data_IF_454476957077
#
_entry.id   IF_454476957077
#
_cell.length_a   1.000
_cell.length_b   1.000
_cell.length_c   1.000
_cell.angle_alpha   90.00
_cell.angle_beta   90.00
_cell.angle_gamma   90.00
#
_symmetry.space_group_name_H-M   'P 1'
#
loop_
_entity.id
_entity.type
_entity.pdbx_description
1 polymer ?
#
# COMPACT_ATOMS: atom_id res chain seq x y z
N UNK A 1 -53.09 22.22 -14.80
CA UNK A 1 -53.55 21.36 -13.63
C UNK A 1 -52.77 20.37 -14.49
N UNK A 2 -51.88 20.01 -14.33
CA UNK A 2 -50.81 19.69 -13.38
C UNK A 2 -50.73 18.91 -13.06
N UNK A 3 -49.43 18.18 -13.33
CA UNK A 3 -48.98 16.83 -12.45
C UNK A 3 -47.29 16.56 -12.45
N UNK A 4 -47.19 17.51 -11.41
CA UNK A 4 -45.12 17.71 -10.80
C UNK A 4 -44.72 15.86 -10.95
N UNK A 5 -43.64 16.02 -11.47
CA UNK A 5 -42.85 14.47 -11.51
C UNK A 5 -41.65 15.12 -10.33
N UNK A 6 -41.63 15.04 -9.27
CA UNK A 6 -40.81 14.37 -7.97
C UNK A 6 -39.76 13.84 -8.60
N UNK A 7 -38.75 14.31 -9.28
CA UNK A 7 -37.37 13.48 -9.21
C UNK A 7 -36.69 13.78 -7.95
N UNK A 8 -36.64 12.87 -7.20
CA UNK A 8 -36.28 12.09 -5.71
C UNK A 8 -34.43 12.14 -5.88
N UNK A 9 -34.18 13.14 -5.59
CA UNK A 9 -32.33 13.09 -5.39
C UNK A 9 -31.80 12.57 -4.46
N UNK A 10 -31.06 11.43 -5.39
CA UNK A 10 -29.96 10.48 -4.67
C UNK A 10 -29.02 10.84 -3.55
N UNK A 11 -29.10 11.25 -2.74
CA UNK A 11 -27.71 12.01 -1.78
C UNK A 11 -27.12 10.98 -1.23
N UNK A 12 -26.05 10.26 -2.16
CA UNK A 12 -25.05 9.31 -1.95
C UNK A 12 -23.62 9.95 -0.94
N UNK A 13 -23.69 9.65 0.11
CA UNK A 13 -22.40 9.34 0.36
C UNK A 13 -21.87 10.55 1.31
N UNK A 14 -22.24 10.30 2.70
CA UNK A 14 -21.01 10.93 3.96
C UNK A 14 -19.57 11.23 3.33
N UNK A 15 -19.47 12.59 3.48
CA UNK A 15 -17.50 12.85 3.63
C UNK A 15 -17.08 12.28 4.47
N UNK A 16 -15.94 11.39 4.61
CA UNK A 16 -15.26 10.96 5.89
C UNK A 16 -13.51 12.10 5.29
N UNK A 17 -13.48 12.80 4.75
CA UNK A 17 -13.05 13.63 4.52
C UNK A 17 -12.20 14.38 5.94
N UNK A 18 -10.86 14.18 6.10
CA UNK A 18 -10.20 15.30 7.41
C UNK A 18 -9.41 16.53 6.86
N UNK A 19 -10.63 17.90 7.71
CA UNK A 19 -9.66 19.18 7.26
C UNK A 19 -8.21 19.12 6.32
N UNK A 20 -8.58 19.38 4.94
CA UNK A 20 -7.50 19.27 3.96
C UNK A 20 -7.65 18.49 3.27
N UNK A 21 -8.20 17.44 3.08
CA UNK A 21 -8.35 16.42 2.40
C UNK A 21 -9.56 16.11 1.44
N UNK A 22 -9.69 16.66 0.12
CA UNK A 22 -10.73 16.77 -0.96
C UNK A 22 -11.45 15.44 -1.54
N UNK A 23 -10.25 14.62 -1.44
CA UNK A 23 -10.74 13.39 -2.01
C UNK A 23 -10.80 12.41 -1.25
N UNK A 24 -11.52 11.13 -2.10
CA UNK A 24 -11.74 10.08 -1.15
C UNK A 24 -10.51 8.78 -1.33
N UNK A 25 -10.49 8.59 -0.33
CA UNK A 25 -9.34 7.34 0.18
C UNK A 25 -9.98 6.13 -0.69
N UNK A 26 -9.36 5.36 -1.70
CA UNK A 26 -9.57 3.93 -2.37
C UNK A 26 -9.49 3.01 -1.00
N UNK A 27 -10.76 1.86 -1.31
CA UNK A 27 -10.51 0.91 -0.58
C UNK A 27 -9.57 -0.49 -1.23
N UNK A 28 -9.34 -0.35 -2.11
CA UNK A 28 -7.97 -0.88 -2.57
C UNK A 28 -6.76 0.06 -2.95
N UNK A 29 -5.36 -0.70 -2.92
CA UNK A 29 -3.82 0.10 -3.27
C UNK A 29 -3.52 -1.01 -4.19
N UNK A 30 -3.15 -0.47 -5.53
CA UNK A 30 -2.31 -1.40 -6.45
C UNK A 30 -3.30 -2.68 -6.92
N UNK A 31 -4.76 -2.24 -6.65
CA UNK A 31 -5.39 -4.13 -6.84
C UNK A 31 -5.86 -4.56 -5.79
N UNK A 32 -5.03 -4.26 -4.83
CA UNK A 32 -5.08 -5.24 -3.45
C UNK A 32 -6.11 -5.01 -2.72
N UNK A 33 -7.14 -4.99 -2.22
CA UNK A 33 -8.21 -4.46 -1.07
C UNK A 33 -7.68 -4.60 0.34
N UNK A 34 -7.55 -3.45 0.87
CA UNK A 34 -6.49 -3.27 1.95
C UNK A 34 -7.32 -2.24 2.72
N UNK A 35 -8.35 -1.61 2.46
CA UNK A 35 -9.63 -0.78 3.47
C UNK A 35 -9.05 0.61 3.36
N UNK A 36 -9.94 1.64 3.35
CA UNK A 36 -9.24 3.08 3.18
C UNK A 36 -8.79 3.49 4.79
N UNK A 37 -9.36 2.97 5.13
CA UNK A 37 -8.81 3.45 6.96
C UNK A 37 -7.19 2.94 7.08
N UNK A 38 -6.70 1.84 6.63
CA UNK A 38 -5.17 1.83 6.74
C UNK A 38 -4.54 2.95 5.74
N UNK A 39 -5.01 3.55 4.66
CA UNK A 39 -3.99 4.30 3.73
C UNK A 39 -4.70 5.72 3.87
N UNK A 40 -5.82 6.09 4.77
CA UNK A 40 -6.10 7.87 4.95
C UNK A 40 -4.75 8.04 5.69
N UNK A 41 -4.43 7.17 6.87
CA UNK A 41 -3.00 8.00 7.58
C UNK A 41 -1.77 8.32 6.98
N UNK A 42 -1.59 7.48 5.65
CA UNK A 42 0.07 7.56 4.83
C UNK A 42 -0.50 8.71 4.01
N UNK A 43 -1.78 9.00 3.36
CA UNK A 43 -1.83 9.71 2.67
C UNK A 43 -2.43 11.42 2.85
N UNK A 44 -1.10 12.27 2.13
CA UNK A 44 -1.44 13.95 2.68
C UNK A 44 -2.62 14.44 2.63
N UNK A 45 -2.85 15.83 2.84
CA UNK A 45 -3.81 16.22 2.19
C UNK A 45 -3.54 16.84 0.56
N UNK A 46 -5.05 17.09 0.26
CA UNK A 46 -4.98 17.60 -1.44
C UNK A 46 -6.35 17.27 -1.90
N UNK A 47 -6.31 17.88 -3.25
CA UNK A 47 -7.82 17.37 -4.14
C UNK A 47 -7.81 16.39 -4.77
N UNK A 48 -6.67 15.63 -5.67
CA UNK A 48 -6.94 14.83 -6.34
C UNK A 48 -5.43 13.46 -5.84
N UNK A 49 -6.69 12.28 -5.68
CA UNK A 49 -5.75 11.14 -5.64
C UNK A 49 -6.00 10.07 -6.99
N UNK A 50 -4.25 10.00 -7.56
CA UNK A 50 -4.48 9.10 -8.55
C UNK A 50 -3.80 7.89 -7.89
N UNK A 51 -3.90 6.66 -8.92
CA UNK A 51 -3.21 5.18 -8.90
C UNK A 51 -2.82 4.90 -10.54
N UNK A 52 -1.65 4.66 -10.47
CA UNK A 52 -0.81 4.13 -11.36
C UNK A 52 -0.40 2.79 -11.03
N UNK A 53 -0.96 2.18 -12.15
CA UNK A 53 0.01 0.30 -12.53
C UNK A 53 1.32 0.12 -12.89
N UNK A 54 1.94 -0.33 -12.80
CA UNK A 54 2.73 -0.48 -13.85
C UNK A 54 2.77 -1.81 -14.32
N UNK A 55 2.91 -2.60 -15.47
CA UNK A 55 3.15 -3.53 -15.65
C UNK A 55 4.84 -4.28 -15.91
N UNK A 56 5.29 -4.64 -14.89
CA UNK A 56 6.75 -5.25 -14.49
C UNK A 56 6.03 -7.06 -15.14
N UNK A 57 5.12 -7.88 -15.51
CA UNK A 57 5.17 -9.26 -15.35
C UNK A 57 4.39 -9.47 -14.35
N UNK A 58 3.32 -10.74 -14.01
CA UNK A 58 2.44 -11.41 -13.40
C UNK A 58 2.75 -11.31 -11.79
N UNK A 59 4.42 -11.53 -11.34
CA UNK A 59 5.05 -11.62 -10.59
C UNK A 59 5.59 -10.80 -9.74
N UNK A 60 5.64 -9.21 -10.47
CA UNK A 60 6.15 -7.76 -10.09
C UNK A 60 5.14 -7.14 -10.01
N UNK A 61 3.57 -7.16 -9.22
CA UNK A 61 2.90 -5.86 -9.28
C UNK A 61 3.97 -4.73 -8.41
N UNK A 62 3.38 -3.81 -9.31
CA UNK A 62 3.83 -2.28 -8.89
C UNK A 62 2.91 -1.14 -8.95
N UNK A 63 2.60 -0.51 -7.84
CA UNK A 63 1.71 0.76 -8.45
C UNK A 63 2.12 2.09 -7.86
N UNK A 64 1.88 3.70 -7.94
CA UNK A 64 2.25 4.44 -7.32
C UNK A 64 1.20 5.05 -7.16
N UNK A 65 0.98 5.79 -5.68
CA UNK A 65 -0.58 6.83 -5.79
C UNK A 65 0.17 7.96 -5.33
N UNK A 66 -0.45 8.99 -5.92
CA UNK A 66 -0.10 10.08 -6.08
C UNK A 66 -1.69 11.29 -5.91
N UNK A 67 -0.95 12.62 -5.31
CA UNK A 67 -1.56 13.08 -4.91
C UNK A 67 -2.09 14.36 -5.52
N UNK A 68 -2.40 15.09 -5.86
CA UNK A 68 -1.89 16.61 -6.91
C UNK A 68 -1.17 16.26 -7.83
N UNK A 69 -0.90 14.91 -8.02
CA UNK A 69 0.58 14.86 -9.08
C UNK A 69 1.53 14.16 -8.26
N UNK A 70 2.02 14.64 -7.45
CA UNK A 70 3.25 14.13 -6.52
C UNK A 70 2.76 13.15 -6.29
N UNK A 71 4.26 11.79 -6.32
CA UNK A 71 4.11 10.81 -5.41
C UNK A 71 4.31 10.48 -4.14
N UNK A 72 3.38 9.94 -3.57
CA UNK A 72 2.80 9.73 -2.10
C UNK A 72 4.28 8.56 -1.69
N UNK A 73 3.22 7.49 -2.39
CA UNK A 73 2.96 6.01 -1.96
C UNK A 73 3.67 5.15 -3.37
N UNK A 74 4.65 4.36 -3.13
CA UNK A 74 4.91 3.56 -3.59
C UNK A 74 4.79 1.90 -3.59
N UNK A 75 4.54 1.31 -3.98
CA UNK A 75 4.37 -0.46 -3.54
C UNK A 75 4.76 -0.82 -4.85
N UNK A 76 5.73 -2.08 -4.22
CA UNK A 76 5.93 -3.54 -4.92
C UNK A 76 6.12 -4.40 -4.49
N UNK A 77 5.58 -5.78 -5.00
CA UNK A 77 5.80 -6.98 -4.68
C UNK A 77 6.61 -7.49 -5.72
N UNK A 78 7.10 -8.76 -5.55
CA UNK A 78 8.46 -9.57 -6.31
C UNK A 78 8.12 -10.90 -5.47
N UNK A 79 7.81 -12.07 -6.44
CA UNK A 79 7.95 -13.64 -6.43
C UNK A 79 9.42 -14.02 -6.91
N UNK A 80 10.28 -14.15 -5.48
CA UNK A 80 11.79 -14.16 -5.34
C UNK A 80 12.18 -16.08 -5.27
N UNK A 81 13.28 -15.92 -5.39
CA UNK A 81 13.72 -17.96 -4.99
C UNK A 81 13.67 -17.53 -3.39
N UNK A 82 13.54 -18.89 -3.64
CA UNK A 82 13.20 -19.37 -1.71
C UNK A 82 14.55 -18.87 -0.70
N UNK A 83 15.55 -19.22 -1.75
CA UNK A 83 17.22 -18.86 -1.17
C UNK A 83 17.54 -17.31 -1.04
N UNK A 84 16.75 -16.59 -1.91
CA UNK A 84 16.98 -15.58 -1.59
C UNK A 84 16.76 -14.84 -0.01
N UNK A 85 18.39 -14.09 0.72
CA UNK A 85 18.45 -13.11 1.85
C UNK A 85 17.82 -11.88 1.50
N UNK A 86 16.53 -11.89 1.41
CA UNK A 86 15.55 -10.72 1.05
C UNK A 86 15.97 -9.44 1.84
N UNK A 87 16.26 -9.75 3.14
CA UNK A 87 16.08 -8.65 4.16
C UNK A 87 18.34 -7.96 3.61
N UNK A 88 19.09 -8.64 3.73
CA UNK A 88 20.28 -8.77 3.54
C UNK A 88 20.49 -7.70 2.45
N UNK A 89 19.30 -8.19 0.87
CA UNK A 89 19.39 -7.68 -0.52
C UNK A 89 18.52 -6.21 -0.19
N UNK A 90 17.93 -6.02 0.17
CA UNK A 90 17.33 -4.64 0.66
C UNK A 90 17.89 -3.60 1.93
N UNK A 91 18.61 -4.33 2.51
CA UNK A 91 19.19 -3.67 3.76
C UNK A 91 19.68 -2.25 3.37
N UNK A 92 20.00 -1.95 2.53
CA UNK A 92 20.42 -0.54 1.92
C UNK A 92 19.66 0.34 1.64
N UNK A 93 18.35 -0.09 0.77
CA UNK A 93 16.91 0.71 0.54
C UNK A 93 16.44 0.95 1.38
N UNK A 94 16.60 -0.07 2.51
CA UNK A 94 15.78 -0.25 3.77
C UNK A 94 16.58 1.11 4.45
N UNK A 95 17.76 1.17 5.43
CA UNK A 95 18.73 2.01 5.44
C UNK A 95 18.18 3.86 4.67
N UNK A 96 18.26 3.49 3.82
CA UNK A 96 17.81 5.25 2.56
C UNK A 96 16.50 5.21 3.68
N UNK A 97 15.40 4.61 3.86
CA UNK A 97 14.19 4.77 4.16
C UNK A 97 13.83 5.40 5.39
N UNK A 98 15.31 5.19 6.25
CA UNK A 98 15.19 5.46 8.16
C UNK A 98 15.75 4.91 9.01
N UNK A 99 15.60 4.60 9.96
CA UNK A 99 15.83 3.38 10.81
C UNK A 99 15.00 2.18 10.72
N UNK A 100 15.47 1.38 9.90
CA UNK A 100 14.31 0.16 10.22
C UNK A 100 15.24 -0.77 11.20
N UNK A 101 13.52 -1.51 11.78
CA UNK A 101 13.28 -2.39 12.75
C UNK A 101 12.98 -3.27 12.60
N UNK A 102 12.94 -5.17 12.91
CA UNK A 102 12.01 -6.07 12.98
C UNK A 102 11.33 -5.73 13.54
N UNK A 103 10.03 -6.46 12.71
CA UNK A 103 8.49 -6.87 13.00
C UNK A 103 8.12 -7.67 12.82
N UNK A 104 7.08 -8.19 13.23
CA UNK A 104 6.31 -9.50 13.45
C UNK A 104 5.07 -9.33 12.55
N UNK A 105 5.47 -9.73 10.66
CA UNK A 105 4.81 -10.11 10.07
C UNK A 105 5.16 -10.62 8.93
N UNK A 106 4.55 -11.64 8.87
CA UNK A 106 5.35 -12.59 7.32
C UNK A 106 6.24 -13.72 8.38
N UNK A 107 6.98 -14.26 7.63
CA UNK A 107 8.33 -14.49 8.16
C UNK A 107 9.57 -13.73 8.39
N UNK A 108 9.92 -12.45 7.96
CA UNK A 108 10.42 -11.57 8.60
C UNK A 108 9.95 -10.33 7.75
N UNK A 109 9.90 -9.23 8.29
CA UNK A 109 9.37 -7.94 7.82
C UNK A 109 10.58 -6.77 8.54
N UNK A 110 10.77 -5.66 8.01
CA UNK A 110 11.75 -4.18 8.38
C UNK A 110 10.02 -3.34 8.29
N UNK A 111 10.37 -2.38 9.64
CA UNK A 111 9.97 -1.05 9.22
C UNK A 111 10.88 -0.08 10.00
N UNK A 112 10.76 1.29 8.53
CA UNK A 112 11.73 2.16 8.45
C UNK A 112 10.85 3.39 8.87
N UNK A 113 10.97 4.62 8.71
CA UNK A 113 10.78 5.64 9.09
C UNK A 113 9.34 5.87 7.72
N UNK A 114 9.92 5.81 6.62
CA UNK A 114 9.20 5.72 5.28
C UNK A 114 9.18 4.71 4.75
N UNK A 115 9.58 3.47 5.20
CA UNK A 115 9.00 2.27 4.25
C UNK A 115 9.04 1.11 5.32
N UNK A 116 8.67 0.12 4.68
CA UNK A 116 8.03 -1.47 5.70
C UNK A 116 8.20 -2.39 4.10
N UNK A 117 8.88 -3.34 4.61
CA UNK A 117 9.11 -4.75 3.81
C UNK A 117 8.36 -5.55 4.34
N UNK A 118 8.02 -6.93 4.19
CA UNK A 118 7.72 -7.98 4.99
C UNK A 118 8.09 -8.89 3.64
N UNK A 119 8.21 -10.15 4.06
CA UNK A 119 8.49 -11.24 3.35
C UNK A 119 7.55 -12.56 3.97
N UNK A 120 7.02 -13.28 2.63
CA UNK A 120 6.12 -14.46 3.59
C UNK A 120 6.60 -15.56 2.41
N UNK A 121 6.37 -17.07 2.59
CA UNK A 121 6.60 -18.16 1.81
C UNK A 121 5.69 -18.27 0.84
N UNK A 122 5.67 -18.29 -0.61
CA UNK A 122 4.82 -18.41 -1.98
C UNK A 122 4.84 -19.79 -2.75
N UNK A 123 4.35 -20.15 -2.76
CA UNK A 123 4.00 -21.38 -3.84
C UNK A 123 3.60 -20.92 -5.13
N UNK A 124 4.56 -20.72 -6.21
CA UNK A 124 4.48 -20.10 -7.36
C UNK A 124 4.34 -21.26 -8.63
N UNK A 125 3.88 -21.78 -9.27
CA UNK A 125 4.11 -22.64 -10.52
C UNK A 125 4.78 -23.54 -10.00
N UNK A 126 4.19 -24.30 -9.39
CA UNK A 126 4.65 -25.66 -8.26
C UNK A 126 5.75 -25.85 -7.58
N UNK A 127 6.70 -24.40 -7.26
CA UNK A 127 7.90 -24.12 -7.17
C UNK A 127 7.81 -23.38 -5.70
N UNK A 128 8.85 -23.74 -4.37
CA UNK A 128 8.75 -23.26 -3.38
C UNK A 128 9.46 -21.50 -4.02
N UNK A 129 8.58 -20.54 -3.54
CA UNK A 129 9.35 -19.14 -3.51
C UNK A 129 9.36 -19.03 -2.40
N UNK A 130 9.42 -17.29 -2.18
CA UNK A 130 9.07 -16.17 -1.46
C UNK A 130 8.40 -14.93 -1.96
N UNK A 131 7.47 -14.49 -1.32
CA UNK A 131 6.74 -13.21 -1.83
C UNK A 131 7.16 -11.91 -0.70
N UNK A 132 7.62 -11.23 -1.67
CA UNK A 132 8.46 -9.96 -0.88
C UNK A 132 6.87 -8.85 -1.22
N UNK A 133 6.83 -8.04 -0.02
CA UNK A 133 5.90 -6.50 -0.61
C UNK A 133 6.84 -5.53 0.00
N UNK A 134 6.90 -4.73 -0.47
CA UNK A 134 7.65 -3.40 -0.37
C UNK A 134 6.56 -2.20 -0.58
N UNK A 135 6.28 -1.21 0.69
CA UNK A 135 5.39 -0.04 0.62
C UNK A 135 6.47 1.15 1.24
N UNK A 136 6.95 1.95 -0.31
CA UNK A 136 7.63 3.12 0.59
C UNK A 136 7.12 4.69 0.26
N UNK A 137 7.62 5.15 1.45
CA UNK A 137 6.67 6.75 1.30
C UNK A 137 7.80 7.26 0.65
N UNK A 138 7.25 8.65 -0.16
CA UNK A 138 8.03 9.70 -0.32
C UNK A 138 8.07 10.96 0.53
N UNK A 139 9.01 11.79 0.05
CA UNK A 139 9.38 12.61 1.60
C UNK A 139 7.87 13.52 2.04
N UNK A 140 6.93 13.75 1.17
CA UNK A 140 5.57 14.27 1.67
C UNK A 140 5.12 13.63 2.95
N UNK A 141 5.68 12.49 3.41
CA UNK A 141 5.01 11.70 4.45
C UNK A 141 5.02 12.78 5.84
N UNK A 142 3.67 13.09 6.11
CA UNK A 142 3.23 13.99 7.02
C UNK A 142 3.20 13.83 8.79
N UNK A 143 2.67 12.52 8.94
CA UNK A 143 2.99 11.90 10.33
C UNK A 143 3.83 11.94 11.26
N UNK A 144 3.96 12.22 12.02
CA UNK A 144 5.12 11.69 12.86
C UNK A 144 5.77 10.37 12.97
N UNK A 145 6.91 10.39 13.46
CA UNK A 145 7.63 9.01 12.64
C UNK A 145 7.46 7.71 13.42
N UNK A 146 6.76 8.05 14.70
CA UNK A 146 5.80 6.48 15.35
C UNK A 146 4.89 6.46 14.64
N UNK A 147 4.01 7.23 14.93
CA UNK A 147 2.31 6.97 13.98
C UNK A 147 2.53 6.64 12.49
N UNK A 148 3.82 7.17 11.63
CA UNK A 148 3.73 6.52 10.82
C UNK A 148 4.09 5.10 10.17
N UNK A 149 5.41 4.84 11.58
CA UNK A 149 5.58 3.39 11.47
C UNK A 149 4.91 2.55 12.05
N UNK A 150 3.75 3.26 12.48
CA UNK A 150 2.54 1.64 13.15
C UNK A 150 1.82 1.74 11.86
N UNK A 151 1.43 3.33 11.47
CA UNK A 151 0.24 2.93 10.13
C UNK A 151 1.06 2.43 8.72
N UNK A 152 2.63 2.23 8.78
CA UNK A 152 2.96 1.48 7.52
C UNK A 152 3.09 -0.33 7.98
N UNK A 153 3.08 -0.51 9.34
CA UNK A 153 2.90 -1.76 10.04
C UNK A 153 1.30 -2.36 10.10
N UNK A 154 0.33 -1.58 9.94
CA UNK A 154 -0.70 -1.89 10.06
C UNK A 154 -1.04 -2.27 8.67
N UNK A 155 -1.11 -1.44 7.50
CA UNK A 155 -1.04 -1.53 6.49
C UNK A 155 -0.08 -2.54 5.52
N UNK A 156 1.25 -3.14 5.65
CA UNK A 156 1.97 -3.79 5.45
C UNK A 156 1.43 -5.55 5.72
N UNK A 157 0.81 -5.55 7.22
CA UNK A 157 0.13 -6.76 7.40
C UNK A 157 -1.09 -7.38 6.83
N UNK A 158 -1.98 -6.07 6.41
CA UNK A 158 -3.08 -6.54 5.76
C UNK A 158 -2.44 -6.45 4.15
N UNK A 159 -1.75 -6.29 3.66
CA UNK A 159 -1.81 -5.60 2.29
C UNK A 159 -0.59 -7.41 1.93
N UNK A 160 0.13 -7.45 2.39
CA UNK A 160 1.10 -9.14 2.10
C UNK A 160 0.29 -10.01 1.61
N UNK A 161 -0.44 -10.90 2.54
CA UNK A 161 -1.70 -12.16 2.01
C UNK A 161 -2.27 -11.42 1.20
N UNK A 162 -3.08 -10.38 1.07
CA UNK A 162 -3.85 -9.89 -0.59
C UNK A 162 -3.13 -9.83 -1.81
N UNK A 163 -2.38 -9.26 -1.22
CA UNK A 163 -1.04 -9.01 -2.78
C UNK A 163 -0.38 -10.51 -3.23
N UNK A 164 -0.11 -11.68 -2.49
CA UNK A 164 0.17 -12.77 -2.38
C UNK A 164 -1.15 -13.79 -3.59
N UNK A 165 -2.09 -13.49 -2.69
CA UNK A 165 -3.36 -14.13 -3.36
C UNK A 165 -3.47 -13.19 -4.99
N UNK A 166 -3.09 -12.25 -4.86
CA UNK A 166 -2.96 -11.33 -6.36
C UNK A 166 -2.26 -11.95 -7.35
N UNK A 167 -1.07 -12.64 -6.96
CA UNK A 167 -0.03 -13.03 -7.78
C UNK A 167 -0.29 -14.10 -7.71
N UNK A 168 -1.02 -15.06 -7.30
CA UNK A 168 -1.46 -16.59 -7.55
C UNK A 168 -0.79 -17.00 -6.47
N UNK A 169 -0.17 -16.76 -5.40
CA UNK A 169 0.50 -17.41 -4.80
C UNK A 169 -0.12 -17.93 -3.52
N UNK A 170 0.37 -19.61 -3.48
CA UNK A 170 -0.50 -20.88 -2.67
C UNK A 170 0.00 -21.02 -1.21
#
# INVERSE_FOLDING_TARGET
MGVAALLAMFTAAACTGSPGRDYAVPQAACGVQVGSKLLSPLLPDGKKLTQRDYNFGPTQPRCELKVDGNLVIHVSGDVVPAGTDVIAVNERGMRGLGHPAAANIGQDARIADRGALAVDRCVYGGKQQKFVADIELKKQAIQDVPERRDALRRLLKAYLPAAMKGVGCS
#
